data_IF_609946095104
#
_entry.id   IF_609946095104
#
_cell.length_a   1.000
_cell.length_b   1.000
_cell.length_c   1.000
_cell.angle_alpha   90.00
_cell.angle_beta   90.00
_cell.angle_gamma   90.00
#
_symmetry.space_group_name_H-M   'P 1'
#
loop_
_entity.id
_entity.type
_entity.pdbx_description
1 polymer ?
#
# COMPACT_ATOMS: atom_id res chain seq x y z
N UNK A 1 -40.37 10.85 -38.11
CA UNK A 1 -39.37 10.60 -39.05
C UNK A 1 -38.05 10.25 -37.94
N UNK A 2 -37.68 11.48 -37.26
CA UNK A 2 -36.53 11.92 -36.42
C UNK A 2 -36.31 10.85 -35.27
N UNK A 3 -38.08 10.51 -34.31
CA UNK A 3 -38.37 10.28 -33.61
C UNK A 3 -37.83 8.55 -33.72
N UNK A 4 -37.91 7.95 -34.77
CA UNK A 4 -37.62 6.33 -35.45
C UNK A 4 -35.82 6.34 -35.46
N UNK A 5 -35.43 7.11 -36.17
CA UNK A 5 -34.05 7.72 -36.80
C UNK A 5 -33.32 7.33 -35.39
N UNK A 6 -33.70 8.35 -34.03
CA UNK A 6 -33.07 8.41 -32.80
C UNK A 6 -33.39 7.57 -32.04
N UNK A 7 -34.28 6.88 -32.02
CA UNK A 7 -35.15 5.62 -31.00
C UNK A 7 -35.39 6.63 -29.79
N UNK A 8 -35.56 7.91 -29.88
CA UNK A 8 -36.38 8.50 -28.86
C UNK A 8 -37.97 8.76 -29.29
N UNK A 9 -38.35 9.04 -28.03
CA UNK A 9 -39.88 9.38 -27.84
C UNK A 9 -40.29 10.73 -28.79
N UNK A 10 -41.17 10.55 -29.08
CA UNK A 10 -41.73 12.05 -29.77
C UNK A 10 -42.26 13.22 -29.25
N UNK A 11 -42.56 13.28 -27.87
CA UNK A 11 -42.02 14.28 -26.84
C UNK A 11 -41.38 14.71 -26.52
N UNK A 12 -40.51 13.86 -26.23
CA UNK A 12 -38.54 14.40 -26.06
C UNK A 12 -38.06 14.64 -27.12
N UNK A 13 -38.61 14.75 -28.51
CA UNK A 13 -37.67 15.24 -30.11
C UNK A 13 -38.68 16.49 -30.27
N UNK A 14 -39.77 16.49 -29.72
CA UNK A 14 -41.22 18.15 -29.69
C UNK A 14 -40.31 19.21 -29.39
N UNK A 15 -39.81 18.34 -27.85
CA UNK A 15 -39.17 19.43 -26.39
C UNK A 15 -37.96 20.11 -26.80
N UNK A 16 -37.28 18.61 -27.51
CA UNK A 16 -35.21 19.77 -28.18
C UNK A 16 -35.83 20.57 -29.05
N UNK A 17 -36.42 20.26 -29.86
CA UNK A 17 -36.63 20.91 -31.42
C UNK A 17 -37.37 22.73 -30.93
N UNK A 18 -38.31 22.44 -30.37
CA UNK A 18 -38.97 23.48 -30.37
C UNK A 18 -38.48 24.53 -29.08
N UNK A 19 -38.32 23.77 -27.54
CA UNK A 19 -38.07 24.68 -26.29
C UNK A 19 -36.56 24.74 -26.54
N UNK A 20 -35.47 24.15 -27.58
CA UNK A 20 -34.23 24.41 -27.02
C UNK A 20 -33.52 24.38 -25.34
N UNK A 21 -34.45 23.77 -25.07
CA UNK A 21 -34.25 23.30 -23.35
C UNK A 21 -33.52 22.05 -23.14
N UNK A 22 -32.31 21.80 -22.92
CA UNK A 22 -31.42 21.34 -22.30
C UNK A 22 -32.16 21.05 -20.87
N UNK A 23 -32.41 19.52 -20.74
CA UNK A 23 -33.24 19.57 -18.82
C UNK A 23 -31.67 20.13 -18.03
N UNK A 24 -31.55 21.22 -17.67
CA UNK A 24 -30.44 21.14 -16.39
C UNK A 24 -30.87 19.93 -15.04
N UNK A 25 -29.98 18.79 -15.33
CA UNK A 25 -30.00 18.34 -13.85
C UNK A 25 -29.66 18.87 -12.87
N UNK A 26 -30.52 19.01 -11.79
CA UNK A 26 -30.25 19.26 -10.92
C UNK A 26 -28.91 19.02 -10.15
N UNK A 27 -28.23 20.10 -9.96
CA UNK A 27 -27.03 20.06 -9.20
C UNK A 27 -27.20 19.94 -7.72
N UNK A 28 -27.23 18.90 -7.52
CA UNK A 28 -27.71 19.08 -6.07
C UNK A 28 -26.49 18.75 -5.22
N UNK A 29 -25.85 19.93 -4.43
CA UNK A 29 -24.51 19.74 -3.36
C UNK A 29 -24.15 18.37 -3.11
N UNK A 30 -23.13 17.66 -2.95
CA UNK A 30 -22.48 16.40 -2.93
C UNK A 30 -22.32 16.64 -1.57
N UNK A 31 -22.36 15.59 -0.53
CA UNK A 31 -22.16 15.68 1.19
C UNK A 31 -20.60 16.03 1.05
N UNK A 32 -19.94 15.19 0.16
CA UNK A 32 -18.19 15.67 -0.42
C UNK A 32 -18.17 16.71 -0.50
N UNK A 33 -18.84 18.22 -0.78
CA UNK A 33 -18.49 19.37 -1.36
C UNK A 33 -18.10 19.79 0.23
N UNK A 34 -18.77 19.54 1.06
CA UNK A 34 -18.05 20.16 2.76
C UNK A 34 -17.24 19.82 2.65
N UNK A 35 -15.89 18.67 2.49
CA UNK A 35 -14.14 18.03 2.66
C UNK A 35 -13.30 18.29 1.60
N UNK A 36 -13.86 19.62 0.34
CA UNK A 36 -12.96 20.16 -0.63
C UNK A 36 -11.76 20.13 -0.15
N UNK A 37 -11.73 20.75 1.21
CA UNK A 37 -10.60 21.91 1.42
C UNK A 37 -9.69 21.21 2.15
N UNK A 38 -10.52 20.08 3.02
CA UNK A 38 -9.55 18.62 3.22
C UNK A 38 -9.22 18.16 2.35
N UNK A 39 -9.90 17.56 1.00
CA UNK A 39 -9.01 16.96 0.03
C UNK A 39 -8.50 17.35 -0.44
N UNK A 40 -8.09 19.14 -0.91
CA UNK A 40 -7.13 20.16 -1.66
C UNK A 40 -6.16 19.32 -0.83
N UNK A 41 -5.80 19.84 0.57
CA UNK A 41 -4.71 19.70 1.47
C UNK A 41 -4.17 17.65 1.41
N UNK A 42 -5.30 17.00 1.45
CA UNK A 42 -4.33 15.69 1.57
C UNK A 42 -3.77 14.73 0.19
N UNK A 43 -4.53 16.12 -1.00
CA UNK A 43 -4.11 15.66 -2.31
C UNK A 43 -2.78 16.72 -2.76
N UNK A 44 -3.29 17.98 -2.33
CA UNK A 44 -1.90 18.74 -2.71
C UNK A 44 -0.37 18.23 -2.70
N UNK A 45 0.37 19.09 -3.58
CA UNK A 45 1.68 18.85 -3.20
C UNK A 45 2.73 18.75 -1.85
N UNK A 46 2.17 19.82 -1.42
CA UNK A 46 2.99 19.59 0.27
C UNK A 46 2.51 18.72 1.65
N UNK A 47 1.38 18.16 1.09
CA UNK A 47 0.79 16.90 2.12
C UNK A 47 2.00 15.49 2.11
N UNK A 48 2.10 15.39 3.44
CA UNK A 48 3.07 13.86 3.62
C UNK A 48 2.25 12.97 3.44
N UNK A 49 1.23 13.07 3.54
CA UNK A 49 0.34 11.58 3.45
C UNK A 49 0.40 11.31 2.13
N UNK A 50 0.49 10.20 1.39
CA UNK A 50 0.56 9.95 -0.17
C UNK A 50 -0.56 8.77 -0.03
N UNK A 51 -1.75 8.90 -0.89
CA UNK A 51 -2.75 7.62 -1.05
C UNK A 51 -2.55 6.70 -1.98
N UNK A 52 -2.56 5.94 -2.32
CA UNK A 52 -1.89 4.58 -3.67
C UNK A 52 -3.31 4.54 -4.12
N UNK A 53 -4.43 4.87 -3.69
CA UNK A 53 -5.44 4.07 -4.02
C UNK A 53 -6.87 5.38 -3.45
N UNK A 54 -7.69 5.23 -4.48
CA UNK A 54 -9.04 6.27 -3.86
C UNK A 54 -9.64 5.59 -2.56
N UNK A 55 -9.99 4.30 -2.78
CA UNK A 55 -10.40 3.60 -1.55
C UNK A 55 -9.72 3.44 -0.23
N UNK A 56 -8.42 3.84 0.03
CA UNK A 56 -7.51 4.55 1.14
C UNK A 56 -7.61 5.88 1.41
N UNK A 57 -8.24 6.53 0.62
CA UNK A 57 -8.54 7.68 0.72
C UNK A 57 -9.83 7.81 1.02
N UNK A 58 -11.05 7.25 0.58
CA UNK A 58 -12.34 6.88 0.96
C UNK A 58 -12.19 6.28 2.78
N UNK A 59 -11.62 5.49 2.83
CA UNK A 59 -11.66 5.09 4.17
C UNK A 59 -10.54 5.97 5.27
N UNK A 60 -9.78 6.28 4.84
CA UNK A 60 -9.54 7.65 5.69
C UNK A 60 -10.13 8.59 5.91
N UNK A 61 -11.28 9.21 4.95
CA UNK A 61 -12.14 10.55 5.12
C UNK A 61 -12.75 9.78 6.29
N UNK A 62 -14.04 8.84 5.49
CA UNK A 62 -14.75 7.47 7.14
C UNK A 62 -13.91 7.81 8.13
N UNK A 63 -13.02 7.63 8.43
CA UNK A 63 -12.39 7.03 9.72
C UNK A 63 -11.95 8.63 10.66
N UNK A 64 -11.81 9.55 10.08
CA UNK A 64 -11.42 10.54 10.59
C UNK A 64 -12.10 11.53 10.21
N UNK A 65 -13.01 11.86 9.98
CA UNK A 65 -14.51 12.75 9.77
C UNK A 65 -16.10 11.90 9.66
N UNK A 66 -16.77 12.86 10.03
CA UNK A 66 -18.29 12.40 9.83
C UNK A 66 -18.51 11.71 8.52
N UNK A 67 -17.70 11.72 7.28
CA UNK A 67 -18.52 11.61 6.18
C UNK A 67 -18.89 9.96 5.94
N UNK A 68 -20.26 9.90 5.88
CA UNK A 68 -20.95 8.96 5.80
C UNK A 68 -20.95 8.75 4.23
N UNK A 69 -20.92 7.87 3.38
CA UNK A 69 -21.12 7.74 2.29
C UNK A 69 -20.91 6.51 1.46
N UNK A 70 -21.62 5.94 0.45
CA UNK A 70 -20.56 4.94 -0.08
C UNK A 70 -19.23 5.15 -0.55
N UNK A 71 -18.76 4.08 -1.12
CA UNK A 71 -17.52 3.95 -1.43
C UNK A 71 -17.87 4.55 -3.19
N UNK A 72 -18.87 4.04 -4.01
CA UNK A 72 -19.11 4.16 -5.16
C UNK A 72 -19.57 5.07 -5.43
N UNK A 73 -20.04 6.23 -4.51
CA UNK A 73 -20.03 7.56 -4.42
C UNK A 73 -19.23 8.39 -4.60
N UNK A 74 -18.23 8.40 -3.09
CA UNK A 74 -17.05 8.91 -3.25
C UNK A 74 -16.34 8.61 -4.87
N UNK A 75 -16.03 7.56 -5.30
CA UNK A 75 -15.71 7.11 -6.70
C UNK A 75 -16.02 8.25 -7.79
N UNK A 76 -17.52 8.08 -7.64
CA UNK A 76 -18.27 8.75 -8.85
C UNK A 76 -17.66 10.11 -8.56
N UNK A 77 -17.83 11.05 -7.26
CA UNK A 77 -17.43 12.35 -7.24
C UNK A 77 -15.99 12.53 -7.58
N UNK A 78 -14.95 11.74 -7.85
CA UNK A 78 -13.81 11.62 -7.23
C UNK A 78 -13.37 11.89 -9.10
N UNK A 79 -14.44 11.23 -9.92
CA UNK A 79 -14.29 10.83 -11.60
C UNK A 79 -14.53 12.02 -12.10
N UNK A 80 -15.79 12.78 -11.36
CA UNK A 80 -16.22 13.93 -12.26
C UNK A 80 -15.04 15.21 -11.95
N UNK A 81 -14.33 15.31 -10.96
CA UNK A 81 -13.55 15.89 -10.89
C UNK A 81 -11.95 15.82 -11.14
N UNK A 82 -11.79 16.66 -12.39
CA UNK A 82 -10.66 16.31 -13.30
C UNK A 82 -9.07 16.30 -12.02
N UNK A 83 -9.23 17.50 -11.12
CA UNK A 83 -8.06 17.83 -10.33
C UNK A 83 -7.68 16.34 -9.24
N UNK A 84 -8.93 15.68 -8.93
CA UNK A 84 -8.50 14.94 -8.01
C UNK A 84 -8.40 13.39 -8.83
N UNK A 85 -9.22 13.04 -9.82
CA UNK A 85 -9.22 12.49 -10.71
C UNK A 85 -7.41 11.92 -11.37
N UNK A 86 -6.87 13.06 -11.62
CA UNK A 86 -5.32 13.20 -12.54
C UNK A 86 -4.48 13.11 -10.96
N UNK A 87 -4.30 13.02 -10.02
CA UNK A 87 -3.82 12.64 -8.88
C UNK A 87 -3.45 11.26 -8.97
N UNK A 88 -4.46 9.98 -9.25
CA UNK A 88 -5.06 8.76 -9.52
C UNK A 88 -4.21 8.24 -10.50
N UNK A 89 -4.45 9.08 -11.69
CA UNK A 89 -4.03 8.32 -12.96
C UNK A 89 -2.14 8.60 -12.85
N UNK A 90 -1.89 9.91 -12.77
CA UNK A 90 -0.27 9.78 -12.87
C UNK A 90 0.48 8.88 -12.22
N UNK A 91 -0.60 7.99 -11.24
CA UNK A 91 0.27 7.13 -10.71
C UNK A 91 0.18 5.39 -11.07
N UNK A 92 -1.09 5.38 -12.32
CA UNK A 92 -1.16 3.88 -12.44
C UNK A 92 -0.36 3.12 -13.94
N UNK A 93 0.30 4.49 -14.08
CA UNK A 93 1.40 3.90 -15.43
C UNK A 93 2.67 3.15 -15.20
N UNK A 94 3.00 2.43 -14.42
CA UNK A 94 4.08 1.96 -14.43
C UNK A 94 3.70 0.80 -14.84
N UNK A 95 3.99 0.23 -16.39
CA UNK A 95 4.03 -1.38 -16.50
C UNK A 95 4.30 -1.99 -15.48
N UNK A 96 2.61 -2.68 -15.34
CA UNK A 96 2.90 -4.07 -14.48
C UNK A 96 3.81 -5.22 -14.90
N UNK A 97 5.15 -5.23 -15.03
CA UNK A 97 6.36 -6.05 -15.36
C UNK A 97 5.54 -7.33 -14.95
N UNK A 98 5.76 -8.56 -15.84
CA UNK A 98 5.04 -9.75 -14.93
C UNK A 98 6.15 -10.38 -14.07
N UNK A 99 5.65 -10.36 -12.51
CA UNK A 99 6.44 -11.14 -11.83
C UNK A 99 6.26 -12.07 -12.32
N UNK A 100 7.44 -12.85 -12.09
CA UNK A 100 7.50 -14.13 -11.92
C UNK A 100 7.59 -14.66 -10.74
N UNK A 101 6.10 -15.41 -10.65
CA UNK A 101 5.85 -16.04 -9.08
C UNK A 101 6.84 -17.14 -8.71
N UNK A 102 7.61 -16.91 -7.67
CA UNK A 102 7.69 -17.99 -6.75
C UNK A 102 7.26 -18.74 -6.05
N UNK A 103 6.81 -19.80 -6.23
CA UNK A 103 5.27 -20.82 -5.52
C UNK A 103 6.42 -21.62 -4.68
N UNK A 104 6.67 -21.57 -3.64
CA UNK A 104 6.55 -22.26 -2.38
C UNK A 104 5.38 -23.11 -1.29
N UNK A 105 5.76 -24.16 -0.78
CA UNK A 105 4.85 -25.04 -0.14
C UNK A 105 5.09 -23.77 1.26
N UNK A 106 3.19 -24.36 2.21
CA UNK A 106 3.36 -23.84 3.22
C UNK A 106 4.48 -24.16 4.22
N UNK A 107 4.51 -22.78 4.98
CA UNK A 107 5.39 -23.55 6.25
C UNK A 107 7.17 -23.63 5.74
N UNK A 108 7.08 -23.26 4.09
CA UNK A 108 8.57 -23.47 3.33
C UNK A 108 9.15 -22.28 3.79
N UNK A 109 9.12 -20.79 3.42
CA UNK A 109 9.77 -19.66 3.22
C UNK A 109 8.85 -18.69 4.32
N UNK A 110 9.50 -17.86 4.67
CA UNK A 110 8.95 -16.47 4.97
C UNK A 110 10.17 -15.03 4.04
N UNK A 111 9.65 -14.17 4.37
CA UNK A 111 10.67 -12.96 3.89
C UNK A 111 10.47 -12.02 5.18
N UNK A 112 11.97 -11.07 5.18
CA UNK A 112 11.74 -10.41 5.84
C UNK A 112 12.13 -9.22 5.73
N UNK A 113 11.96 -8.06 5.37
CA UNK A 113 12.32 -6.51 5.37
C UNK A 113 11.95 -5.28 6.68
N UNK A 114 13.13 -4.10 6.38
CA UNK A 114 12.65 -3.14 7.22
C UNK A 114 12.23 -1.84 5.82
N UNK A 115 11.23 -1.28 6.79
CA UNK A 115 11.00 0.02 5.39
C UNK A 115 11.69 1.14 6.48
N UNK A 116 12.42 1.82 6.63
CA UNK A 116 13.58 2.42 7.48
C UNK A 116 12.88 4.16 7.35
N UNK A 117 12.97 4.93 8.22
CA UNK A 117 12.93 6.58 8.64
C UNK A 117 11.89 6.68 7.86
N UNK A 118 10.42 6.64 7.86
CA UNK A 118 9.09 6.89 7.91
C UNK A 118 8.37 7.29 8.69
N UNK A 119 8.39 9.15 7.86
CA UNK A 119 7.85 10.39 8.63
C UNK A 119 6.69 10.45 9.01
N UNK A 120 6.35 10.58 10.10
CA UNK A 120 5.11 10.57 11.01
C UNK A 120 4.83 12.19 11.42
N UNK A 121 3.74 13.08 11.32
CA UNK A 121 3.18 13.81 12.22
C UNK A 121 2.03 13.17 12.99
N UNK A 122 2.63 13.50 14.52
CA UNK A 122 1.56 13.68 14.72
C UNK A 122 0.20 14.75 15.48
N UNK A 123 -0.80 14.45 15.96
CA UNK A 123 -1.78 15.58 15.77
C UNK A 123 -1.18 16.29 16.57
N UNK A 124 -0.23 16.53 17.60
CA UNK A 124 0.13 17.75 17.86
C UNK A 124 1.66 18.55 17.43
N UNK A 125 1.50 17.85 16.17
CA UNK A 125 2.65 18.16 15.37
C UNK A 125 4.51 18.23 14.89
N UNK A 126 4.34 17.21 16.09
CA UNK A 126 5.49 16.52 16.34
C UNK A 126 6.23 15.46 15.33
N UNK A 127 6.89 15.78 14.91
CA UNK A 127 7.85 15.01 14.09
C UNK A 127 8.64 13.38 14.63
N UNK A 128 7.85 12.43 13.95
CA UNK A 128 8.49 11.33 14.55
C UNK A 128 9.21 10.33 12.87
N UNK A 129 10.52 9.46 13.24
CA UNK A 129 11.01 9.32 12.56
C UNK A 129 10.50 7.90 13.15
N UNK A 130 10.06 6.89 12.31
CA UNK A 130 9.34 5.23 12.55
C UNK A 130 10.20 4.61 11.33
N UNK A 131 10.12 3.14 12.09
CA UNK A 131 10.89 2.03 11.24
C UNK A 131 9.27 1.03 11.20
N UNK A 132 9.46 0.16 10.03
CA UNK A 132 8.54 -0.44 9.75
C UNK A 132 9.07 -1.73 9.44
N UNK A 133 8.82 -2.65 10.48
CA UNK A 133 9.39 -4.21 9.86
C UNK A 133 8.06 -4.60 9.51
N UNK A 134 8.55 -5.80 8.65
CA UNK A 134 7.41 -6.44 7.93
C UNK A 134 8.01 -7.95 7.41
N UNK A 135 7.45 -8.62 7.93
CA UNK A 135 7.07 -10.42 7.60
C UNK A 135 6.07 -11.24 6.57
N UNK A 136 6.83 -11.55 5.41
CA UNK A 136 5.66 -11.80 4.57
C UNK A 136 5.71 -13.62 4.60
N UNK A 137 4.56 -14.29 4.61
CA UNK A 137 4.86 -15.47 4.67
C UNK A 137 4.84 -15.76 2.95
N UNK A 138 5.53 -16.85 2.22
CA UNK A 138 5.86 -16.86 0.90
C UNK A 138 4.48 -17.45 0.44
N UNK A 139 4.15 -18.40 0.92
CA UNK A 139 2.71 -19.11 0.14
C UNK A 139 1.54 -18.62 0.15
N UNK A 140 1.38 -17.89 1.60
CA UNK A 140 -0.39 -17.48 1.61
C UNK A 140 0.20 -15.62 0.94
N UNK A 141 1.37 -15.16 1.28
CA UNK A 141 1.59 -13.66 0.96
C UNK A 141 0.66 -13.29 2.02
N UNK A 142 0.46 -13.37 3.50
CA UNK A 142 0.01 -13.29 4.20
C UNK A 142 0.87 -12.14 5.18
N UNK A 143 0.92 -11.14 5.99
CA UNK A 143 2.10 -9.69 5.93
C UNK A 143 1.46 -9.47 7.18
N UNK A 144 2.31 -9.47 8.08
CA UNK A 144 2.55 -8.91 9.66
C UNK A 144 3.71 -7.90 9.35
N UNK A 145 3.11 -6.68 10.79
CA UNK A 145 4.09 -5.58 10.13
C UNK A 145 4.00 -4.93 11.69
N UNK A 146 5.20 -4.79 11.97
CA UNK A 146 5.87 -4.10 13.59
C UNK A 146 6.24 -2.67 13.28
N UNK A 147 5.97 -1.56 13.66
CA UNK A 147 6.34 -0.25 14.00
C UNK A 147 6.99 0.10 15.01
N UNK A 148 8.15 0.13 14.85
CA UNK A 148 9.09 0.64 15.80
C UNK A 148 10.02 1.93 15.38
N UNK A 149 10.91 2.18 16.95
CA UNK A 149 11.62 3.71 16.80
C UNK A 149 13.29 3.14 16.80
N UNK A 150 13.55 2.07 16.82
CA UNK A 150 15.07 1.40 16.58
C UNK A 150 14.70 0.50 15.72
N UNK A 151 16.14 -0.41 15.06
CA UNK A 151 16.27 -1.35 14.32
C UNK A 151 17.59 -2.37 15.11
N UNK A 152 17.57 -1.83 16.30
CA UNK A 152 18.77 -3.08 16.79
C UNK A 152 18.55 -4.24 16.48
N UNK A 153 19.09 -5.31 16.63
CA UNK A 153 19.57 -6.82 16.59
C UNK A 153 17.98 -7.54 17.49
N UNK A 154 18.17 -6.90 18.97
CA UNK A 154 16.92 -7.42 19.95
C UNK A 154 15.97 -6.89 19.43
N UNK A 155 15.76 -5.61 18.72
CA UNK A 155 14.39 -5.23 18.07
C UNK A 155 13.98 -5.83 17.40
N UNK A 156 15.09 -6.68 16.32
CA UNK A 156 14.16 -7.22 15.42
C UNK A 156 14.51 -8.79 15.44
N UNK A 157 15.01 -9.35 16.52
CA UNK A 157 14.31 -10.65 17.38
C UNK A 157 13.49 -10.67 18.15
N UNK A 158 13.00 -9.83 18.60
CA UNK A 158 11.76 -9.34 19.28
C UNK A 158 10.58 -9.16 18.28
N UNK A 159 10.58 -8.43 17.14
CA UNK A 159 9.90 -8.71 15.86
C UNK A 159 9.27 -9.76 14.68
N UNK A 160 10.84 -10.42 15.11
CA UNK A 160 10.43 -11.77 14.46
C UNK A 160 9.69 -13.12 15.79
N UNK A 161 10.04 -12.81 16.64
CA UNK A 161 9.44 -14.06 17.33
C UNK A 161 7.75 -13.51 17.80
N UNK A 162 7.83 -12.30 18.11
CA UNK A 162 6.41 -11.75 17.93
C UNK A 162 5.55 -12.13 17.01
N UNK A 163 6.19 -12.18 15.76
CA UNK A 163 5.44 -12.88 14.12
C UNK A 163 5.70 -14.26 14.00
N UNK A 164 6.50 -14.72 14.44
CA UNK A 164 6.26 -16.42 15.05
C UNK A 164 5.39 -16.75 15.93
N UNK A 165 4.77 -16.24 16.84
CA UNK A 165 3.98 -16.62 17.96
C UNK A 165 2.52 -15.84 16.99
N UNK A 166 2.57 -15.30 16.49
CA UNK A 166 1.33 -14.90 15.60
C UNK A 166 1.13 -15.60 14.54
N UNK A 167 1.78 -16.26 13.79
CA UNK A 167 1.26 -17.15 13.21
C UNK A 167 1.34 -18.78 13.62
N UNK A 168 1.65 -19.10 15.10
CA UNK A 168 1.82 -20.43 15.76
C UNK A 168 2.69 -21.38 14.69
N UNK A 169 3.50 -21.22 14.42
CA UNK A 169 4.63 -21.76 14.05
C UNK A 169 6.15 -21.29 13.69
N UNK A 170 6.92 -21.67 12.64
CA UNK A 170 7.95 -21.50 12.51
C UNK A 170 7.91 -21.88 11.02
N UNK A 171 8.70 -21.33 9.98
CA UNK A 171 8.67 -21.52 8.58
C UNK A 171 10.42 -22.23 8.62
N UNK A 172 10.70 -22.99 7.65
CA UNK A 172 12.16 -23.65 7.40
C UNK A 172 12.94 -22.44 7.18
N UNK A 173 12.67 -21.87 6.58
CA UNK A 173 13.66 -20.74 5.72
C UNK A 173 13.23 -19.45 6.48
N UNK A 174 14.18 -18.38 6.46
CA UNK A 174 13.60 -16.58 6.66
C UNK A 174 14.36 -16.38 6.26
N UNK A 175 14.26 -15.92 4.38
CA UNK A 175 15.34 -14.84 3.78
C UNK A 175 14.99 -13.64 4.36
N UNK A 176 16.15 -12.88 4.50
CA UNK A 176 16.47 -11.65 4.71
C UNK A 176 17.41 -10.56 3.50
N UNK A 177 17.60 -9.62 3.21
CA UNK A 177 19.04 -9.16 2.68
C UNK A 177 19.83 -8.91 3.97
N UNK A 178 21.28 -7.92 3.05
CA UNK A 178 22.47 -8.67 4.22
C UNK A 178 22.25 -7.27 5.25
N UNK A 179 21.25 -6.93 6.03
CA UNK A 179 21.03 -6.35 6.98
C UNK A 179 22.62 -6.39 8.28
N UNK A 180 22.96 -5.37 8.38
CA UNK A 180 24.18 -5.53 9.78
C UNK A 180 23.80 -6.17 11.12
N UNK A 181 22.41 -6.38 11.42
CA UNK A 181 21.94 -6.75 12.33
C UNK A 181 21.60 -8.26 12.35
N UNK A 182 21.73 -9.22 11.23
CA UNK A 182 22.13 -10.67 10.46
C UNK A 182 23.08 -10.77 10.27
N UNK A 183 24.35 -9.87 9.12
CA UNK A 183 25.20 -10.23 8.95
C UNK A 183 26.36 -9.63 9.63
N UNK A 184 27.54 -10.22 9.38
CA UNK A 184 29.07 -9.40 9.98
C UNK A 184 29.79 -9.01 8.92
N UNK A 185 29.57 -10.23 7.56
CA UNK A 185 30.17 -9.72 6.04
C UNK A 185 28.63 -10.40 5.50
N UNK A 186 28.46 -9.03 4.79
CA UNK A 186 27.38 -9.52 3.07
C UNK A 186 27.58 -10.31 2.69
N UNK A 187 26.86 -11.52 2.41
CA UNK A 187 26.36 -12.75 1.04
C UNK A 187 26.79 -11.75 0.15
N UNK A 188 27.60 -12.28 -1.15
CA UNK A 188 27.82 -11.52 -2.52
C UNK A 188 28.30 -12.99 -3.59
N UNK A 189 28.07 -12.88 -4.66
CA UNK A 189 27.85 -13.65 -5.69
C UNK A 189 29.24 -14.17 -5.54
N UNK A 190 30.18 -14.19 -5.06
CA UNK A 190 31.37 -14.97 -5.07
C UNK A 190 31.97 -15.07 -3.04
N UNK A 191 30.88 -15.18 -2.13
CA UNK A 191 30.93 -15.80 -1.00
C UNK A 191 29.49 -15.70 -0.35
N UNK A 192 29.67 -16.43 1.07
CA UNK A 192 28.06 -16.83 1.38
C UNK A 192 28.25 -15.98 2.49
N UNK A 193 28.84 -14.87 2.67
CA UNK A 193 28.70 -14.25 3.86
C UNK A 193 29.32 -14.66 5.25
N UNK A 194 28.89 -13.69 6.41
CA UNK A 194 29.06 -14.34 7.48
C UNK A 194 27.92 -14.09 8.22
N UNK A 195 27.04 -14.55 9.23
CA UNK A 195 26.01 -14.38 9.83
C UNK A 195 26.25 -13.91 11.27
N UNK A 196 25.74 -13.41 11.89
CA UNK A 196 25.84 -12.79 13.16
C UNK A 196 25.52 -13.93 13.71
N UNK A 197 27.00 -14.00 15.27
CA UNK A 197 26.83 -15.01 15.61
C UNK A 197 25.48 -15.31 16.83
N UNK A 198 25.39 -14.04 17.47
CA UNK A 198 23.68 -13.88 18.26
C UNK A 198 22.92 -14.53 17.60
N UNK A 199 22.41 -14.20 16.00
CA UNK A 199 21.35 -14.13 15.37
C UNK A 199 21.78 -15.61 15.24
N UNK A 200 22.49 -16.02 14.37
CA UNK A 200 22.89 -17.45 14.06
C UNK A 200 22.05 -18.44 15.31
N UNK A 201 22.67 -18.16 16.43
CA UNK A 201 22.06 -18.61 17.85
C UNK A 201 20.16 -19.08 17.92
N UNK A 202 20.22 -18.23 17.60
CA UNK A 202 18.75 -17.54 17.82
C UNK A 202 17.82 -18.13 16.51
N UNK A 203 18.73 -18.39 15.77
CA UNK A 203 17.81 -18.95 14.44
C UNK A 203 17.66 -20.33 14.54
N UNK A 204 18.94 -20.71 14.92
CA UNK A 204 19.08 -22.75 15.82
C UNK A 204 18.38 -22.13 16.54
N UNK A 205 17.81 -21.96 17.45
CA UNK A 205 17.15 -22.23 19.21
C UNK A 205 15.27 -21.85 18.52
N UNK A 206 15.30 -20.97 17.54
CA UNK A 206 13.95 -21.18 16.92
C UNK A 206 13.55 -22.19 15.89
N UNK A 207 14.70 -22.73 15.26
CA UNK A 207 14.31 -23.94 14.72
C UNK A 207 14.22 -23.07 13.01
N UNK A 208 14.81 -22.46 12.52
CA UNK A 208 14.64 -21.98 11.16
C UNK A 208 16.14 -21.76 10.66
N UNK A 209 16.43 -21.92 9.42
CA UNK A 209 17.78 -21.13 8.65
C UNK A 209 17.97 -19.55 7.73
N UNK A 210 18.72 -19.29 8.24
CA UNK A 210 18.26 -17.35 7.69
C UNK A 210 19.41 -17.73 6.29
N UNK A 211 18.73 -17.48 5.18
CA UNK A 211 18.60 -17.26 4.17
C UNK A 211 19.40 -15.87 3.73
N UNK A 212 20.27 -15.27 3.21
CA UNK A 212 20.47 -14.15 3.21
C UNK A 212 20.33 -13.82 1.51
N UNK A 213 20.02 -12.80 0.87
CA UNK A 213 20.18 -12.87 -0.38
C UNK A 213 20.75 -11.93 -0.40
N UNK A 214 21.67 -12.57 -1.96
CA UNK A 214 22.71 -12.03 -2.93
C UNK A 214 23.06 -10.74 -2.64
N UNK A 215 23.83 -9.70 -2.37
CA UNK A 215 24.22 -8.40 -2.55
C UNK A 215 24.58 -8.12 -4.08
N UNK A 216 23.76 -6.48 -5.04
CA UNK A 216 23.57 -6.35 -5.90
C UNK A 216 23.44 -7.01 -7.14
N UNK A 217 22.61 -8.02 -7.08
CA UNK A 217 22.04 -8.79 -7.84
C UNK A 217 20.31 -8.05 -8.30
N UNK A 218 20.34 -7.34 -8.80
CA UNK A 218 19.55 -6.48 -9.67
C UNK A 218 19.15 -8.07 -10.68
N UNK A 219 17.61 -8.09 -10.09
CA UNK A 219 16.83 -9.09 -11.41
C UNK A 219 17.37 -8.20 -12.49
N UNK A 220 17.90 -8.98 -13.60
CA UNK A 220 18.41 -8.82 -14.22
C UNK A 220 16.85 -8.59 -15.69
N UNK A 221 16.67 -7.92 -16.37
CA UNK A 221 15.45 -7.29 -17.27
C UNK A 221 15.32 -8.78 -18.04
#
# INVERSE_FOLDING_TARGET
ELARVLKKDRRTIKRHYYQGKIKQTRNKPSKIDEYTDLLDKLLGEESIQIFKSKRILWQYLVDQTELNISYSAFRAYLLKNSKYNDYFKNKSHKNSKAILRVETIPGEQAQIDWKEDVKFITKYGEKLSLNVFCMVLSYSRYKIFHVTLSRSQDVLISCITECLEHIEGVPKVIVCDNMKTTMDKARTVKTSGVINMKFQEYAKDMGFELKPCVAYRRSEE
#
